data_IF_353857721657
#
_entry.id   IF_353857721657
#
_cell.length_a   1.000
_cell.length_b   1.000
_cell.length_c   1.000
_cell.angle_alpha   90.00
_cell.angle_beta   90.00
_cell.angle_gamma   90.00
#
_symmetry.space_group_name_H-M   'P 1'
#
loop_
_entity.id
_entity.type
_entity.pdbx_description
1 polymer ?
#
# COMPACT_ATOMS: atom_id res chain seq x y z
N UNK A 1 7.19 -4.88 17.85
CA UNK A 1 6.87 -5.51 16.47
C UNK A 1 6.47 -6.48 16.80
N UNK A 2 5.09 -7.14 16.28
CA UNK A 2 4.91 -8.63 16.20
C UNK A 2 5.99 -9.16 15.27
N UNK A 3 6.33 -10.13 16.38
CA UNK A 3 7.57 -10.97 15.63
C UNK A 3 7.04 -12.42 15.39
N UNK A 4 7.04 -13.49 14.25
CA UNK A 4 6.56 -14.54 13.71
C UNK A 4 5.32 -15.01 13.12
N UNK A 5 4.83 -15.73 12.69
CA UNK A 5 3.99 -16.14 11.85
C UNK A 5 2.43 -15.26 11.64
N UNK A 6 2.16 -14.94 12.89
CA UNK A 6 1.09 -13.36 13.12
C UNK A 6 1.52 -12.45 12.42
N UNK A 7 2.94 -11.96 12.52
CA UNK A 7 2.78 -10.74 12.47
C UNK A 7 2.22 -9.93 11.07
N UNK A 8 1.33 -8.58 11.46
CA UNK A 8 0.34 -7.64 10.88
C UNK A 8 -1.00 -8.61 10.33
N UNK A 9 -1.57 -9.46 11.74
CA UNK A 9 -2.44 -10.06 11.03
C UNK A 9 -1.88 -11.88 10.43
N UNK A 10 -0.93 -12.00 10.37
CA UNK A 10 0.06 -12.86 9.47
C UNK A 10 -0.03 -12.38 7.95
N UNK A 11 -0.35 -11.25 7.58
CA UNK A 11 0.00 -10.94 5.94
C UNK A 11 0.95 -10.74 5.74
N UNK A 12 2.28 -10.61 6.48
CA UNK A 12 3.74 -10.42 6.46
C UNK A 12 4.53 -11.45 5.73
N UNK A 13 3.82 -12.58 5.92
CA UNK A 13 4.32 -13.88 5.51
C UNK A 13 3.75 -14.07 3.90
N UNK A 14 3.13 -13.60 3.58
CA UNK A 14 2.04 -14.21 1.88
C UNK A 14 2.50 -12.05 1.40
N UNK A 15 2.99 -11.48 2.18
CA UNK A 15 3.63 -10.28 1.27
C UNK A 15 4.72 -10.36 0.48
N UNK A 16 5.53 -11.34 0.80
CA UNK A 16 6.78 -11.86 -0.17
C UNK A 16 7.29 -10.56 -0.58
N UNK A 17 8.17 -9.59 0.63
CA UNK A 17 8.52 -8.29 0.40
C UNK A 17 7.86 -7.13 -0.36
N UNK A 18 6.42 -7.64 -1.65
CA UNK A 18 5.59 -7.16 -2.63
C UNK A 18 4.90 -5.91 -1.45
N UNK A 19 4.65 -5.37 -0.33
CA UNK A 19 4.12 -4.73 0.31
C UNK A 19 4.48 -3.80 1.18
N UNK A 20 4.28 -2.61 1.52
CA UNK A 20 4.22 -1.87 2.85
C UNK A 20 3.35 -1.53 3.80
N UNK A 21 4.33 -2.70 4.76
CA UNK A 21 3.27 -3.05 6.23
C UNK A 21 3.56 -1.83 7.52
N UNK A 22 2.17 -1.27 7.40
CA UNK A 22 2.10 0.09 8.60
C UNK A 22 1.48 -0.76 9.41
N UNK A 23 1.87 -0.67 10.69
CA UNK A 23 1.09 -0.69 12.26
C UNK A 23 1.39 0.31 13.25
N UNK A 24 0.29 1.26 12.75
CA UNK A 24 -0.08 2.14 13.22
C UNK A 24 -0.19 2.85 14.47
N UNK A 25 -0.10 3.16 15.52
CA UNK A 25 -0.54 3.21 16.80
C UNK A 25 -1.47 4.02 18.02
N UNK A 26 -2.96 3.75 17.93
CA UNK A 26 -3.54 4.70 17.93
C UNK A 26 -3.31 5.38 19.65
N UNK A 27 -3.48 6.42 20.00
CA UNK A 27 -3.61 7.57 21.43
C UNK A 27 -4.51 6.40 22.58
N UNK A 28 -4.02 6.16 23.41
CA UNK A 28 -3.76 5.50 25.00
C UNK A 28 -4.29 3.59 24.18
N UNK A 29 -3.53 3.41 23.43
CA UNK A 29 -4.02 2.14 22.42
C UNK A 29 -5.49 1.49 22.41
N UNK A 30 -6.01 2.60 21.90
CA UNK A 30 -7.37 2.34 21.43
C UNK A 30 -7.54 2.85 20.00
N UNK A 31 -9.18 3.19 19.35
CA UNK A 31 -9.12 3.82 18.56
C UNK A 31 -10.69 4.52 18.17
N UNK A 32 -10.86 5.01 19.32
CA UNK A 32 -11.89 5.59 20.17
C UNK A 32 -12.44 6.62 18.79
N UNK A 33 -11.42 7.14 18.03
CA UNK A 33 -11.20 8.41 16.94
C UNK A 33 -12.58 9.63 17.44
N UNK A 34 -12.41 10.09 18.60
CA UNK A 34 -13.27 11.15 19.29
C UNK A 34 -12.85 12.46 18.18
N UNK A 35 -13.45 13.01 18.10
CA UNK A 35 -13.89 14.01 16.89
C UNK A 35 -12.96 14.41 16.05
N UNK A 36 -12.75 12.78 15.31
CA UNK A 36 -12.23 12.45 14.05
C UNK A 36 -10.25 12.28 14.01
N UNK A 37 -10.24 12.57 15.44
CA UNK A 37 -8.43 12.52 15.34
C UNK A 37 -7.63 11.32 15.23
N UNK A 38 -8.36 9.99 15.07
CA UNK A 38 -7.52 8.54 14.24
C UNK A 38 -7.55 8.77 12.64
N UNK A 39 -8.74 9.13 12.06
CA UNK A 39 -9.10 9.80 10.88
C UNK A 39 -7.85 10.21 10.32
N UNK A 40 -7.55 11.56 10.95
CA UNK A 40 -6.70 12.42 10.93
C UNK A 40 -5.20 11.89 10.80
N UNK A 41 -4.76 11.01 11.63
CA UNK A 41 -3.80 10.63 12.23
C UNK A 41 -3.53 9.42 10.69
N UNK A 42 -3.93 8.31 10.40
CA UNK A 42 -4.98 8.03 9.43
C UNK A 42 -3.88 8.71 7.94
N UNK A 43 -4.80 9.68 7.67
CA UNK A 43 -4.72 10.96 6.76
C UNK A 43 -2.81 11.24 6.49
N UNK A 44 -2.39 11.86 7.41
CA UNK A 44 -0.80 11.89 8.02
C UNK A 44 -0.43 11.04 8.13
N UNK A 45 -0.23 10.20 8.49
CA UNK A 45 0.48 8.43 8.27
C UNK A 45 0.90 8.67 6.70
N UNK A 46 -0.72 8.15 5.90
CA UNK A 46 -0.76 8.04 4.47
C UNK A 46 0.10 9.07 3.18
N UNK A 47 0.05 10.22 4.42
CA UNK A 47 0.89 11.51 3.10
C UNK A 47 2.61 11.11 3.57
N UNK A 48 2.92 10.89 4.79
CA UNK A 48 4.18 10.76 5.05
C UNK A 48 4.76 9.82 4.29
N UNK A 49 4.39 8.50 4.08
CA UNK A 49 4.24 7.70 3.70
C UNK A 49 4.74 7.78 1.61
N UNK A 50 3.53 8.07 1.31
CA UNK A 50 3.74 8.87 -0.01
C UNK A 50 4.82 9.67 -0.54
N UNK A 51 5.35 10.47 0.87
CA UNK A 51 6.06 11.66 0.16
C UNK A 51 7.72 10.93 0.68
N UNK A 52 7.68 9.83 1.67
CA UNK A 52 9.11 9.11 2.00
C UNK A 52 9.40 7.82 0.84
N UNK A 53 7.95 7.31 0.40
CA UNK A 53 8.59 5.81 -0.19
C UNK A 53 7.68 6.01 -1.55
N UNK A 54 8.19 5.28 -2.61
CA UNK A 54 6.94 4.82 -4.06
C UNK A 54 6.13 3.88 -3.67
N UNK A 55 4.91 4.78 -3.09
CA UNK A 55 3.89 3.41 -3.04
C UNK A 55 2.76 3.18 -4.18
N UNK A 56 2.09 2.36 -4.16
CA UNK A 56 0.70 2.41 -5.24
C UNK A 56 -0.45 2.91 -4.84
N UNK A 57 -0.54 4.08 -5.03
CA UNK A 57 -1.70 4.98 -4.19
C UNK A 57 -2.88 4.13 -5.01
N UNK A 58 -3.24 3.60 -6.10
CA UNK A 58 -4.33 2.18 -6.11
C UNK A 58 -4.42 0.86 -5.48
N UNK A 59 -3.34 0.79 -4.47
CA UNK A 59 -3.47 -0.41 -3.64
C UNK A 59 -2.73 0.11 -2.26
N UNK A 60 -4.31 0.84 -1.94
CA UNK A 60 -4.15 1.07 -0.53
C UNK A 60 -5.00 -0.04 0.32
N UNK A 61 -4.77 -1.00 1.30
CA UNK A 61 -5.66 -1.28 1.80
C UNK A 61 -5.70 -0.66 3.29
N UNK A 62 -6.90 -1.34 4.08
CA UNK A 62 -7.10 -0.94 5.49
C UNK A 62 -7.49 -1.98 6.33
N UNK A 63 -6.34 -2.65 7.50
CA UNK A 63 -7.09 -4.21 8.11
C UNK A 63 -6.93 -4.23 9.63
N UNK A 64 -7.91 -4.85 10.36
CA UNK A 64 -7.84 -4.58 11.86
C UNK A 64 -8.52 -5.39 12.40
N UNK A 65 -8.56 -5.66 13.45
CA UNK A 65 -9.29 -6.65 14.60
C UNK A 65 -10.10 -5.77 15.64
N UNK A 66 -11.06 -6.25 15.97
CA UNK A 66 -11.89 -5.73 17.39
C UNK A 66 -11.88 -3.77 17.09
N UNK A 67 -11.13 -3.39 18.02
CA UNK A 67 -11.24 -1.47 17.75
C UNK A 67 -10.59 -1.14 16.36
N UNK A 68 -9.75 -2.05 16.40
CA UNK A 68 -8.78 -1.66 15.08
C UNK A 68 -9.66 -1.98 13.69
N UNK A 69 -10.58 -2.82 13.46
CA UNK A 69 -11.78 -3.04 12.84
C UNK A 69 -13.14 -2.20 12.79
N UNK A 70 -13.20 -1.59 13.58
CA UNK A 70 -13.95 -0.21 13.89
C UNK A 70 -13.16 1.09 13.09
N UNK A 71 -11.57 0.92 13.34
CA UNK A 71 -11.09 1.93 12.59
C UNK A 71 -11.36 1.68 11.03
N UNK A 72 -11.07 0.35 10.83
CA UNK A 72 -10.72 0.33 9.66
C UNK A 72 -12.41 0.11 8.72
N UNK A 73 -13.53 0.24 9.39
CA UNK A 73 -14.81 0.94 9.38
C UNK A 73 -14.45 1.86 8.89
N UNK A 74 -14.74 3.07 10.23
CA UNK A 74 -14.71 4.17 9.97
C UNK A 74 -13.76 4.92 8.79
N UNK A 75 -12.56 4.19 8.29
CA UNK A 75 -11.98 4.50 6.78
C UNK A 75 -12.49 4.28 5.86
N UNK A 76 -13.32 3.31 5.89
CA UNK A 76 -14.28 2.53 4.84
C UNK A 76 -15.06 3.59 4.64
N UNK A 77 -15.84 4.32 5.71
CA UNK A 77 -16.99 5.06 5.47
C UNK A 77 -16.38 6.36 5.38
N UNK A 78 -15.55 7.17 5.58
CA UNK A 78 -14.80 8.32 5.61
C UNK A 78 -13.67 8.96 4.40
N UNK A 79 -13.27 7.69 3.83
CA UNK A 79 -12.14 7.40 2.72
C UNK A 79 -11.89 6.59 1.78
N UNK A 80 -13.54 6.29 1.76
CA UNK A 80 -13.58 5.73 0.15
C UNK A 80 -12.88 5.71 -0.56
N UNK A 81 -12.46 6.92 -1.05
CA UNK A 81 -11.52 6.95 -2.22
C UNK A 81 -10.51 7.57 -1.91
N UNK A 82 -9.87 7.15 -0.92
CA UNK A 82 -8.56 6.69 -0.75
C UNK A 82 -7.96 5.68 -0.49
N UNK A 83 -8.81 4.11 0.00
CA UNK A 83 -8.20 2.97 0.34
C UNK A 83 -8.67 2.09 -0.93
N UNK A 84 -8.89 1.24 -1.28
CA UNK A 84 -9.19 0.16 -2.55
C UNK A 84 -9.96 -0.32 -1.74
N UNK A 85 -9.35 -1.14 -0.91
CA UNK A 85 -10.73 -2.39 -0.16
C UNK A 85 -10.19 -1.99 1.66
N UNK A 86 -10.80 -2.21 2.06
CA UNK A 86 -10.85 -2.68 3.59
C UNK A 86 -10.96 -3.90 3.75
N UNK A 87 -10.75 -4.46 5.30
CA UNK A 87 -10.74 -6.03 5.99
C UNK A 87 -11.50 -5.64 7.60
N UNK A 88 -12.15 -5.85 8.20
CA UNK A 88 -12.41 -5.59 9.13
C UNK A 88 -13.01 -6.60 9.83
N UNK A 89 -12.33 -7.15 10.75
CA UNK A 89 -12.08 -8.57 11.71
C UNK A 89 -12.73 -8.45 12.88
N UNK A 90 -13.89 -9.15 13.11
CA UNK A 90 -14.94 -8.67 14.42
C UNK A 90 -14.80 -7.18 14.69
N UNK A 91 -15.24 -6.41 13.71
CA UNK A 91 -15.27 -4.73 14.07
C UNK A 91 -16.71 -4.84 14.57
N UNK A 92 -16.79 -2.89 14.96
CA UNK A 92 -18.28 -2.61 14.98
C UNK A 92 -18.07 -0.78 14.84
N UNK A 93 -19.06 -0.39 15.31
CA UNK A 93 -19.25 1.28 15.35
C UNK A 93 -18.49 1.91 16.16
N UNK A 94 -17.65 1.59 17.16
CA UNK A 94 -16.84 2.21 17.87
C UNK A 94 -15.96 3.52 17.52
N UNK A 95 -16.00 3.48 16.31
CA UNK A 95 -14.97 4.72 16.09
C UNK A 95 -15.70 5.60 14.64
N UNK A 96 -16.84 5.59 15.12
CA UNK A 96 -17.85 6.59 13.95
C UNK A 96 -17.64 5.45 12.37
N UNK A 97 -18.56 6.76 11.87
CA UNK A 97 -19.07 6.56 10.49
C UNK A 97 -19.91 7.28 9.88
N UNK A 98 -18.41 8.53 9.63
CA UNK A 98 -18.87 9.84 9.03
C UNK A 98 -18.99 9.84 7.15
N UNK A 99 -20.30 10.35 6.39
CA UNK A 99 -20.43 9.89 5.40
C UNK A 99 -20.88 8.66 5.05
N UNK A 100 -20.28 7.53 4.94
CA UNK A 100 -20.52 5.95 4.63
C UNK A 100 -21.51 5.45 3.92
N UNK A 101 -21.48 6.51 2.80
CA UNK A 101 -22.05 6.29 1.93
C UNK A 101 -21.60 6.15 0.16
N UNK A 102 -20.32 6.14 0.56
CA UNK A 102 -19.21 5.96 -0.68
C UNK A 102 -19.23 4.29 -0.78
N UNK A 103 -19.18 4.08 -2.18
CA UNK A 103 -18.56 2.84 -2.35
C UNK A 103 -17.26 2.54 -2.01
N UNK A 104 -17.10 1.29 -1.42
CA UNK A 104 -15.36 1.05 -1.40
C UNK A 104 -15.60 -0.61 -1.75
N UNK A 105 -14.68 -1.67 -2.11
CA UNK A 105 -14.40 -2.71 -1.76
C UNK A 105 -14.21 -3.45 -0.36
N UNK A 106 -14.86 -4.26 0.47
CA UNK A 106 -15.50 -4.17 1.85
C UNK A 106 -15.36 -5.87 1.71
N UNK A 107 -14.20 -6.76 2.94
CA UNK A 107 -14.73 -7.69 3.68
C UNK A 107 -14.81 -7.55 4.96
N UNK A 108 -15.91 -8.76 4.90
CA UNK A 108 -15.92 -8.46 6.41
C UNK A 108 -15.49 -9.58 7.49
N UNK A 109 -15.04 -10.15 8.69
CA UNK A 109 -14.98 -11.30 9.03
C UNK A 109 -15.31 -11.42 10.72
N UNK A 110 -16.68 -12.13 10.64
CA UNK A 110 -16.86 -12.27 12.15
C UNK A 110 -17.55 -13.84 12.22
N UNK A 111 -17.32 -13.77 14.20
CA UNK A 111 -17.66 -14.57 14.71
C UNK A 111 -18.80 -14.71 15.33
N UNK A 112 -19.39 -16.08 15.00
CA UNK A 112 -20.81 -15.81 15.32
C UNK A 112 -21.81 -16.02 16.62
N UNK A 113 -21.10 -16.10 17.45
CA UNK A 113 -21.10 -16.04 18.77
C UNK A 113 -19.93 -15.08 19.67
N UNK A 114 -19.81 -13.98 18.74
CA UNK A 114 -19.39 -12.25 19.41
C UNK A 114 -19.85 -11.68 20.24
N UNK A 115 -19.45 -12.16 21.69
CA UNK A 115 -19.80 -11.65 22.76
C UNK A 115 -19.54 -9.90 22.73
N UNK A 116 -18.32 -9.07 22.63
CA UNK A 116 -18.06 -8.61 22.55
C UNK A 116 -19.09 -7.34 21.26
N UNK A 117 -18.44 -7.23 20.27
CA UNK A 117 -19.38 -6.68 18.93
C UNK A 117 -19.80 -8.15 18.61
N UNK A 118 -21.20 -7.87 18.51
CA UNK A 118 -21.83 -9.26 18.34
C UNK A 118 -22.05 -8.69 16.80
N UNK A 119 -22.51 -10.15 16.11
CA UNK A 119 -22.76 -10.32 14.73
C UNK A 119 -23.81 -9.67 13.87
N UNK A 120 -24.97 -9.30 14.96
CA UNK A 120 -26.32 -8.44 14.16
C UNK A 120 -24.83 -6.72 13.85
N UNK A 121 -24.45 -6.75 14.02
CA UNK A 121 -23.44 -5.09 13.75
C UNK A 121 -22.43 -5.61 13.13
N UNK A 122 -21.82 -6.43 13.03
CA UNK A 122 -20.80 -7.07 11.53
C UNK A 122 -21.79 -7.26 10.45
N UNK A 123 -22.83 -8.21 10.56
CA UNK A 123 -24.05 -8.06 9.31
C UNK A 123 -24.65 -6.57 8.72
N UNK A 124 -25.10 -5.68 9.95
CA UNK A 124 -25.26 -4.19 9.25
C UNK A 124 -24.19 -3.45 8.94
N UNK A 125 -22.62 -3.64 8.89
CA UNK A 125 -22.24 -2.71 8.28
C UNK A 125 -21.69 -3.37 7.17
N UNK A 126 -21.50 -4.78 7.03
CA UNK A 126 -21.54 -5.66 6.00
C UNK A 126 -22.91 -4.83 4.77
N UNK A 127 -24.20 -4.76 5.56
CA UNK A 127 -24.83 -5.07 4.35
C UNK A 127 -25.02 -3.23 4.31
N UNK A 128 -24.10 -2.13 4.58
CA UNK A 128 -24.31 -0.92 4.40
C UNK A 128 -23.35 -0.92 2.80
N UNK A 129 -22.51 -1.71 2.97
CA UNK A 129 -21.27 -1.86 1.51
C UNK A 129 -22.18 -3.27 0.43
N UNK A 130 -22.49 -3.37 1.30
CA UNK A 130 -23.86 -4.29 -0.05
C UNK A 130 -24.78 -3.49 -0.99
N UNK A 131 -25.27 -2.05 -0.40
CA UNK A 131 -25.89 -1.33 -0.41
C UNK A 131 -25.23 -0.42 -1.56
N UNK A 132 -24.38 -0.06 -0.78
CA UNK A 132 -23.44 1.64 -1.60
C UNK A 132 -22.28 0.85 -2.61
N UNK A 133 -22.19 -0.48 -2.89
CA UNK A 133 -21.40 -0.97 -3.89
C UNK A 133 -22.03 -1.91 -5.17
N UNK A 134 -23.98 -1.77 -4.71
CA UNK A 134 -24.80 -2.00 -5.74
C UNK A 134 -24.68 -3.42 -5.95
N UNK A 135 -24.45 -4.39 -4.97
CA UNK A 135 -24.46 -5.87 -4.69
C UNK A 135 -25.95 -6.32 -4.40
N UNK A 136 -26.06 -7.47 -4.86
CA UNK A 136 -27.40 -8.01 -4.84
C UNK A 136 -27.64 -8.84 -3.53
N UNK A 137 -28.37 -7.98 -2.44
CA UNK A 137 -29.01 -8.56 -1.54
C UNK A 137 -28.84 -10.23 -1.25
N UNK A 138 -28.02 -10.56 -0.51
CA UNK A 138 -28.05 -12.32 -0.58
C UNK A 138 -28.44 -12.64 1.23
N UNK A 139 -28.84 -13.67 1.59
CA UNK A 139 -28.17 -14.20 3.09
C UNK A 139 -27.44 -15.21 2.82
N UNK A 140 -26.10 -14.87 3.14
CA UNK A 140 -25.20 -15.96 2.93
C UNK A 140 -25.25 -16.81 3.96
N UNK A 141 -25.32 -17.89 3.71
CA UNK A 141 -24.73 -19.46 4.45
C UNK A 141 -23.67 -18.93 5.82
N UNK A 142 -24.00 -19.33 6.52
CA UNK A 142 -23.34 -19.10 7.57
C UNK A 142 -22.39 -20.63 8.47
N UNK A 143 -21.80 -20.98 8.74
CA UNK A 143 -21.43 -22.40 9.50
C UNK A 143 -22.23 -22.39 10.64
N UNK A 144 -22.53 -24.00 10.96
CA UNK A 144 -23.98 -24.34 12.00
C UNK A 144 -22.77 -24.18 13.28
N UNK A 145 -23.57 -24.11 14.03
CA UNK A 145 -23.51 -23.67 15.89
C UNK A 145 -22.42 -24.89 16.26
N UNK A 146 -21.19 -24.90 16.84
CA UNK A 146 -20.43 -26.48 17.17
C UNK A 146 -19.89 -26.88 15.69
N UNK A 147 -19.80 -26.11 15.15
CA UNK A 147 -19.14 -27.10 13.20
C UNK A 147 -17.73 -26.90 14.12
N UNK A 148 -16.98 -25.85 14.07
CA UNK A 148 -15.80 -25.16 14.56
C UNK A 148 -15.37 -25.09 12.89
N UNK A 149 -16.26 -24.66 11.92
CA UNK A 149 -16.24 -24.25 10.56
C UNK A 149 -16.39 -22.61 10.09
N UNK A 150 -15.15 -22.43 9.18
CA UNK A 150 -15.91 -20.98 8.67
C UNK A 150 -16.41 -21.14 7.49
N UNK A 151 -17.34 -20.08 6.56
CA UNK A 151 -17.79 -20.11 5.54
C UNK A 151 -17.72 -18.52 4.54
N UNK A 152 -17.48 -18.66 3.32
CA UNK A 152 -17.21 -17.28 2.92
C UNK A 152 -18.01 -16.74 1.83
N UNK A 153 -18.69 -16.06 1.92
CA UNK A 153 -19.60 -15.40 0.87
C UNK A 153 -19.17 -14.55 -0.13
N UNK A 154 -19.08 -14.01 -1.36
CA UNK A 154 -18.88 -13.24 -2.18
C UNK A 154 -19.98 -12.80 -2.89
N UNK A 155 -20.41 -11.37 -2.91
CA UNK A 155 -21.62 -10.98 -2.77
C UNK A 155 -21.35 -10.94 -4.47
N UNK A 156 -22.58 -11.84 -5.26
CA UNK A 156 -23.23 -11.01 -6.69
C UNK A 156 -23.71 -10.03 -6.56
N UNK A 157 -23.64 -9.40 -8.25
CA UNK A 157 -24.27 -8.29 -9.01
C UNK A 157 -23.51 -6.95 -8.15
N UNK A 158 -22.28 -6.84 -7.76
CA UNK A 158 -21.85 -5.70 -7.05
C UNK A 158 -21.16 -5.34 -8.68
N UNK A 159 -21.21 -3.77 -7.98
CA UNK A 159 -20.49 -2.73 -9.18
C UNK A 159 -19.26 -3.29 -9.89
N UNK A 160 -18.93 -3.05 -10.63
CA UNK A 160 -17.24 -3.07 -11.50
C UNK A 160 -16.17 -2.71 -10.49
N UNK A 161 -15.21 -3.96 -10.25
CA UNK A 161 -13.75 -3.56 -8.81
C UNK A 161 -14.71 -2.90 -7.40
N UNK A 162 -15.86 -3.67 -7.29
CA UNK A 162 -16.13 -3.10 -5.83
C UNK A 162 -17.01 -4.33 -5.01
N UNK A 163 -16.05 -5.46 -4.73
CA UNK A 163 -16.22 -6.81 -4.25
C UNK A 163 -16.88 -6.23 -2.86
N UNK A 164 -17.77 -7.09 -2.42
CA UNK A 164 -18.29 -7.51 -0.82
C UNK A 164 -18.00 -8.91 -0.66
N UNK A 165 -17.43 -8.98 0.39
CA UNK A 165 -17.33 -10.85 0.98
C UNK A 165 -17.78 -10.44 2.02
N UNK A 166 -17.93 -11.85 2.98
CA UNK A 166 -18.41 -11.92 4.19
C UNK A 166 -17.91 -13.38 4.48
N UNK A 167 -16.87 -13.33 5.42
CA UNK A 167 -16.31 -14.57 6.15
C UNK A 167 -17.42 -14.90 7.96
N UNK A 168 -17.78 -15.66 7.63
CA UNK A 168 -18.65 -16.10 9.35
C UNK A 168 -17.87 -17.69 9.84
N UNK A 169 -17.82 -17.27 11.10
CA UNK A 169 -17.18 -18.41 11.29
C UNK A 169 -17.52 -18.88 12.98
N UNK A 170 -17.44 -20.22 13.36
CA UNK A 170 -18.32 -20.45 14.18
C UNK A 170 -17.48 -20.30 15.68
N UNK A 171 -17.41 -19.29 16.25
CA UNK A 171 -16.54 -18.79 17.37
C UNK A 171 -16.87 -17.49 17.59
N UNK A 172 -16.05 -17.05 18.73
CA UNK A 172 -16.61 -15.74 19.76
C UNK A 172 -15.46 -14.40 18.34
N UNK A 173 -15.04 -13.65 19.74
CA UNK A 173 -14.51 -12.60 19.30
C UNK A 173 -13.08 -12.78 19.18
N UNK A 174 -12.32 -13.25 18.58
CA UNK A 174 -11.05 -13.77 18.04
C UNK A 174 -10.25 -13.24 16.60
N UNK A 175 -9.15 -12.78 16.68
CA UNK A 175 -8.53 -11.91 15.72
C UNK A 175 -7.86 -13.41 14.42
N UNK A 176 -7.48 -14.70 14.73
CA UNK A 176 -7.15 -15.62 13.97
C UNK A 176 -7.66 -17.22 14.41
N UNK A 177 -9.30 -17.35 14.12
CA UNK A 177 -10.12 -18.42 14.14
C UNK A 177 -9.22 -19.46 13.21
N UNK A 178 -9.58 -20.92 13.48
CA UNK A 178 -9.35 -22.14 12.97
C UNK A 178 -10.05 -22.91 12.38
N UNK A 179 -10.26 -23.62 11.66
CA UNK A 179 -11.10 -24.80 11.26
C UNK A 179 -10.54 -26.07 11.77
N UNK A 180 -11.63 -26.80 12.94
CA UNK A 180 -11.47 -27.92 13.15
C UNK A 180 -11.04 -27.93 14.65
N UNK A 181 -10.61 -26.84 15.41
CA UNK A 181 -10.41 -26.66 17.01
C UNK A 181 -10.93 -24.79 17.37
N UNK A 182 -10.50 -24.99 18.90
CA UNK A 182 -11.00 -23.98 19.05
C UNK A 182 -9.57 -22.62 19.33
N UNK A 183 -10.15 -21.12 19.48
CA UNK A 183 -9.39 -20.42 20.14
C UNK A 183 -8.39 -19.82 18.81
N UNK A 184 -7.48 -18.58 18.98
CA UNK A 184 -6.70 -18.09 18.41
C UNK A 184 -5.48 -19.02 18.03
N UNK A 185 -5.17 -18.76 16.67
CA UNK A 185 -3.88 -19.76 15.74
C UNK A 185 -3.19 -19.07 14.89
N UNK A 186 -2.77 -18.40 15.50
CA UNK A 186 -2.05 -17.71 14.28
C UNK A 186 -1.25 -17.83 13.01
N UNK A 187 -0.52 -19.08 13.49
CA UNK A 187 -0.28 -20.24 12.07
C UNK A 187 -1.06 -20.62 11.43
N UNK A 188 -2.10 -21.00 11.63
CA UNK A 188 -3.18 -22.35 11.33
C UNK A 188 -4.25 -21.20 10.66
N UNK A 189 -4.52 -20.01 11.33
CA UNK A 189 -5.94 -19.31 10.80
C UNK A 189 -5.65 -19.47 9.46
N UNK A 190 -6.96 -19.41 8.62
CA UNK A 190 -7.48 -19.38 7.22
C UNK A 190 -7.53 -17.55 6.93
N UNK A 191 -7.77 -16.82 8.05
CA UNK A 191 -8.18 -15.31 8.00
C UNK A 191 -6.91 -15.03 7.08
N UNK A 192 -5.99 -15.14 7.41
CA UNK A 192 -4.82 -13.98 6.46
C UNK A 192 -5.12 -14.43 4.50
N UNK A 193 -5.08 -15.61 4.46
CA UNK A 193 -5.27 -16.21 3.16
C UNK A 193 -6.31 -15.44 2.57
N UNK A 194 -7.70 -15.68 3.29
CA UNK A 194 -8.81 -14.98 2.58
C UNK A 194 -8.56 -13.23 2.58
N UNK A 195 -8.12 -12.94 3.11
CA UNK A 195 -7.12 -11.06 3.47
C UNK A 195 -6.60 -10.71 2.39
N UNK A 196 -5.64 -11.89 1.88
CA UNK A 196 -4.66 -11.71 1.27
C UNK A 196 -5.24 -11.44 0.09
N UNK A 197 -6.20 -13.07 -0.69
CA UNK A 197 -7.02 -13.06 -1.90
C UNK A 197 -7.31 -12.04 -2.15
N UNK A 198 -8.53 -11.88 -0.60
CA UNK A 198 -9.23 -10.06 -1.37
C UNK A 198 -8.55 -8.92 -1.47
N UNK A 199 -7.98 -8.60 -1.35
CA UNK A 199 -6.69 -7.66 -1.51
C UNK A 199 -5.61 -7.19 -2.67
N UNK A 200 -5.40 -8.86 -2.96
CA UNK A 200 -4.71 -8.91 -4.46
C UNK A 200 -5.54 -9.50 -5.62
N UNK A 201 -6.84 -9.83 -5.38
CA UNK A 201 -7.70 -9.08 -6.59
C UNK A 201 -7.40 -7.61 -7.58
N UNK A 202 -7.22 -6.87 -6.55
CA UNK A 202 -7.16 -5.84 -7.28
C UNK A 202 -5.73 -5.61 -8.36
N UNK A 203 -4.93 -6.51 -8.12
CA UNK A 203 -3.87 -6.51 -9.02
C UNK A 203 -4.12 -7.03 -10.14
N UNK A 204 -4.09 -5.72 -11.31
CA UNK A 204 -3.99 -6.27 -12.70
C UNK A 204 -2.95 -6.62 -13.07
N UNK A 205 -3.01 -7.38 -13.90
CA UNK A 205 -1.97 -8.62 -14.33
C UNK A 205 -0.72 -7.41 -15.25
N UNK A 206 -0.75 -6.17 -15.22
CA UNK A 206 0.05 -5.28 -15.07
C UNK A 206 0.28 -4.83 -13.25
N UNK A 207 1.56 -4.63 -13.44
CA UNK A 207 2.45 -4.23 -12.39
C UNK A 207 1.88 -2.20 -12.34
N UNK A 208 2.02 -1.49 -11.18
CA UNK A 208 1.60 -0.50 -10.84
C UNK A 208 1.80 0.29 -12.08
N UNK A 209 1.53 1.29 -13.19
CA UNK A 209 2.20 1.87 -13.63
C UNK A 209 2.66 3.18 -13.22
N UNK A 210 3.47 3.47 -12.48
CA UNK A 210 4.36 4.33 -11.67
C UNK A 210 4.82 3.89 -10.94
N UNK A 211 6.32 3.65 -10.85
CA UNK A 211 7.07 3.82 -11.92
C UNK A 211 8.46 2.96 -11.20
N UNK A 212 9.33 2.83 -11.75
CA UNK A 212 9.33 2.44 -13.59
C UNK A 212 10.05 0.73 -14.10
N UNK A 213 9.74 0.77 -15.52
CA UNK A 213 10.88 -0.08 -15.81
C UNK A 213 12.03 0.66 -16.11
N UNK A 214 12.91 0.98 -14.86
CA UNK A 214 13.51 1.52 -14.34
C UNK A 214 14.21 1.80 -13.29
N UNK A 215 15.47 1.38 -13.27
CA UNK A 215 16.70 1.31 -11.42
C UNK A 215 17.23 2.04 -11.45
N UNK A 216 17.51 3.11 -10.47
CA UNK A 216 18.37 4.02 -10.98
C UNK A 216 19.46 3.96 -9.19
N UNK A 217 20.50 3.90 -9.22
CA UNK A 217 21.69 4.22 -8.16
C UNK A 217 22.65 5.18 -8.55
N UNK A 218 22.89 6.43 -7.29
CA UNK A 218 23.62 7.71 -7.12
C UNK A 218 24.92 7.22 -6.22
N UNK A 219 25.99 7.02 -6.85
CA UNK A 219 27.06 7.03 -5.89
C UNK A 219 27.52 8.63 -6.12
N UNK A 220 27.88 9.40 -4.77
CA UNK A 220 28.16 10.48 -4.52
C UNK A 220 29.52 10.70 -4.09
N UNK A 221 30.63 11.29 -4.43
CA UNK A 221 32.12 11.41 -3.88
C UNK A 221 32.11 12.54 -3.80
N UNK A 222 32.48 13.76 -2.83
CA UNK A 222 32.61 15.05 -2.54
C UNK A 222 33.73 15.02 -2.07
N UNK A 223 34.63 16.23 -1.74
CA UNK A 223 35.65 16.75 -1.60
C UNK A 223 35.44 18.67 -1.57
N UNK A 224 36.23 18.95 -0.39
CA UNK A 224 36.30 20.69 -0.31
C UNK A 224 34.67 21.15 -0.91
N UNK A 225 34.77 21.63 -1.84
CA UNK A 225 33.72 22.34 -2.48
C UNK A 225 33.24 22.02 -3.91
N UNK A 226 33.46 20.77 -4.20
CA UNK A 226 33.15 19.76 -5.26
C UNK A 226 32.89 18.50 -5.13
N UNK A 227 31.53 17.88 -5.84
CA UNK A 227 31.60 16.85 -5.99
C UNK A 227 31.20 15.78 -7.44
N UNK A 228 31.55 14.70 -7.13
CA UNK A 228 31.25 13.93 -8.23
C UNK A 228 30.10 12.82 -8.24
N UNK A 229 29.00 12.64 -8.90
CA UNK A 229 27.78 11.87 -8.77
C UNK A 229 27.93 11.23 -9.57
N UNK A 230 27.57 9.70 -9.29
CA UNK A 230 27.97 9.00 -10.34
C UNK A 230 26.59 7.53 -10.64
N UNK A 231 25.51 7.67 -11.86
CA UNK A 231 24.44 7.38 -12.02
C UNK A 231 23.95 6.36 -12.87
N UNK A 232 24.05 5.22 -12.43
CA UNK A 232 23.41 3.90 -13.09
C UNK A 232 22.16 3.96 -13.53
N UNK A 233 21.54 3.94 -14.57
CA UNK A 233 20.10 3.76 -14.99
C UNK A 233 19.72 2.82 -15.71
N UNK A 234 18.83 1.85 -15.20
CA UNK A 234 18.58 -0.09 -15.16
C UNK A 234 17.31 0.07 -15.79
N UNK A 235 17.33 -0.41 -16.92
CA UNK A 235 15.90 -0.43 -17.53
C UNK A 235 15.54 -2.30 -16.60
N UNK A 236 14.69 -1.74 -15.93
CA UNK A 236 13.74 -2.81 -15.39
C UNK A 236 12.09 -3.60 -16.05
N UNK A 237 12.21 -2.76 -17.29
CA UNK A 237 10.99 -3.05 -17.62
C UNK A 237 10.85 -4.50 -19.11
N UNK A 238 10.47 -4.28 -19.69
CA UNK A 238 10.18 -5.80 -21.17
C UNK A 238 10.92 -5.27 -21.77
N UNK A 239 10.02 -4.00 -22.18
CA UNK A 239 10.88 -2.99 -23.81
C UNK A 239 11.99 -2.58 -23.24
N UNK A 240 12.80 -2.62 -24.50
CA UNK A 240 13.93 -1.12 -24.94
C UNK A 240 13.53 -0.42 -24.82
N UNK A 241 14.13 0.76 -23.97
CA UNK A 241 13.93 2.16 -23.82
C UNK A 241 14.84 2.98 -25.42
N UNK A 242 14.40 3.73 -26.01
CA UNK A 242 14.67 3.91 -27.22
C UNK A 242 14.64 5.61 -27.35
N UNK A 243 16.02 6.29 -26.62
CA UNK A 243 16.07 8.15 -26.36
C UNK A 243 15.24 7.97 -25.02
N UNK A 244 16.25 8.51 -24.13
CA UNK A 244 16.26 8.65 -22.56
C UNK A 244 16.48 10.16 -22.02
N UNK A 245 15.56 10.61 -21.38
CA UNK A 245 15.83 11.86 -20.22
C UNK A 245 15.38 11.66 -18.83
N UNK A 246 16.64 11.49 -18.33
CA UNK A 246 16.34 11.54 -16.70
C UNK A 246 16.08 12.83 -15.88
N UNK A 247 15.22 13.33 -15.21
CA UNK A 247 15.37 14.49 -14.54
C UNK A 247 15.23 14.18 -13.15
N UNK A 248 16.15 14.84 -12.36
CA UNK A 248 16.19 15.17 -10.98
C UNK A 248 16.28 16.76 -10.55
N UNK A 249 16.18 17.19 -9.22
CA UNK A 249 16.81 18.18 -8.79
C UNK A 249 17.68 18.23 -7.45
N UNK A 250 18.36 18.78 -8.14
CA UNK A 250 20.02 18.90 -7.36
C UNK A 250 19.62 19.70 -5.89
N UNK A 251 19.64 19.05 -4.72
CA UNK A 251 20.08 19.79 -3.73
C UNK A 251 20.44 21.64 -3.79
N UNK A 252 20.10 22.25 -2.76
CA UNK A 252 20.24 23.45 -3.10
C UNK A 252 21.61 24.18 -2.60
N UNK A 253 22.32 24.74 -3.49
CA UNK A 253 23.68 24.99 -3.25
C UNK A 253 24.51 24.51 -4.13
N UNK A 254 23.88 23.16 -5.14
CA UNK A 254 24.86 22.69 -5.60
C UNK A 254 24.43 22.94 -7.30
N UNK A 255 25.39 23.17 -8.17
CA UNK A 255 25.54 23.37 -9.79
C UNK A 255 26.47 22.84 -10.19
N UNK A 256 26.22 22.17 -11.58
CA UNK A 256 26.78 21.17 -12.32
C UNK A 256 28.34 22.08 -13.19
N UNK A 257 29.21 21.61 -13.16
CA UNK A 257 30.12 22.59 -13.54
C UNK A 257 30.61 21.44 -15.05
N UNK A 258 30.61 19.98 -15.14
CA UNK A 258 30.71 19.31 -16.49
C UNK A 258 29.97 17.51 -16.05
N UNK A 259 30.02 17.19 -17.54
CA UNK A 259 29.13 15.43 -17.14
C UNK A 259 29.83 15.24 -18.27
N UNK A 260 29.71 13.67 -18.20
CA UNK A 260 29.88 12.69 -18.77
C UNK A 260 28.88 11.68 -19.51
N UNK A 261 28.71 11.08 -20.58
CA UNK A 261 27.50 10.43 -21.00
C UNK A 261 26.33 10.67 -20.91
N UNK A 262 26.05 11.95 -20.75
CA UNK A 262 24.88 12.51 -20.71
C UNK A 262 24.69 14.17 -21.13
N UNK A 263 23.86 14.58 -21.11
CA UNK A 263 23.73 16.13 -21.46
C UNK A 263 23.09 16.92 -20.54
N UNK A 264 23.54 17.62 -19.86
CA UNK A 264 22.95 18.27 -18.68
C UNK A 264 22.42 19.62 -18.60
N UNK A 265 20.88 19.94 -18.34
CA UNK A 265 20.39 21.28 -18.34
C UNK A 265 18.84 21.36 -17.63
N UNK A 266 19.06 22.74 -16.97
CA UNK A 266 19.98 23.47 -16.81
C UNK A 266 21.04 23.29 -15.90
N UNK A 267 22.15 23.73 -15.47
CA UNK A 267 23.26 23.38 -14.19
C UNK A 267 22.92 22.95 -13.07
N UNK A 268 21.67 24.12 -12.47
CA UNK A 268 21.20 23.78 -11.27
C UNK A 268 19.91 23.99 -10.94
N UNK A 269 19.15 23.32 -9.95
CA UNK A 269 17.79 23.11 -9.34
C UNK A 269 17.15 22.19 -10.29
N UNK A 270 16.27 22.37 -10.82
CA UNK A 270 15.36 21.09 -11.97
C UNK A 270 16.39 20.75 -12.82
N UNK A 271 17.34 19.50 -13.04
CA UNK A 271 18.24 19.09 -14.13
C UNK A 271 17.52 18.30 -15.32
N UNK A 272 17.72 18.06 -16.26
CA UNK A 272 17.41 17.44 -17.39
C UNK A 272 18.67 16.34 -17.57
N UNK A 273 19.08 15.43 -17.78
CA UNK A 273 19.92 14.49 -18.09
C UNK A 273 19.50 14.04 -19.27
N UNK A 274 20.04 14.30 -20.60
CA UNK A 274 19.44 13.55 -21.98
C UNK A 274 20.59 12.63 -22.55
N UNK A 275 20.06 11.44 -23.17
CA UNK A 275 21.10 10.48 -23.76
C UNK A 275 22.38 11.32 -24.58
N UNK A 276 23.05 10.56 -25.01
CA UNK A 276 24.20 10.66 -25.77
C UNK A 276 24.03 9.61 -26.86
N UNK A 277 24.45 9.99 -28.08
CA UNK A 277 23.87 9.21 -29.42
C UNK A 277 24.47 7.36 -29.41
N UNK A 278 25.72 7.61 -28.76
CA UNK A 278 25.73 6.07 -28.21
C UNK A 278 25.65 5.62 -27.15
N UNK A 279 24.56 5.57 -26.42
CA UNK A 279 24.03 5.15 -25.31
C UNK A 279 22.61 5.24 -25.42
N UNK A 280 21.69 6.04 -26.34
CA UNK A 280 20.34 6.31 -26.77
C UNK A 280 19.53 4.99 -26.11
N UNK A 281 19.62 3.45 -26.14
CA UNK A 281 18.80 2.59 -26.36
C UNK A 281 19.32 1.67 -24.95
N UNK A 282 18.50 1.25 -23.85
CA UNK A 282 18.61 0.61 -23.01
C UNK A 282 18.02 -0.72 -23.10
N UNK A 283 18.42 -1.62 -23.43
CA UNK A 283 17.85 -3.16 -23.52
C UNK A 283 16.67 -3.54 -21.89
N UNK A 284 15.85 -4.17 -22.08
CA UNK A 284 15.48 -4.67 -20.77
C UNK A 284 16.54 -6.12 -19.94
N UNK A 285 16.98 -5.19 -18.88
CA UNK A 285 18.03 -5.52 -17.90
C UNK A 285 19.37 -4.64 -17.81
N UNK A 286 19.59 -3.78 -18.99
CA UNK A 286 20.36 -3.45 -19.08
C UNK A 286 20.41 -2.12 -18.42
N UNK A 287 22.16 -1.44 -18.34
CA UNK A 287 21.97 -0.32 -17.65
C UNK A 287 22.67 0.52 -18.76
N UNK A 288 22.91 1.88 -18.24
CA UNK A 288 23.33 3.35 -18.59
C UNK A 288 24.59 3.76 -17.58
N UNK A 289 25.67 3.99 -17.46
CA UNK A 289 26.26 4.59 -16.59
C UNK A 289 26.81 6.38 -16.90
N UNK A 290 26.08 7.26 -16.45
CA UNK A 290 26.36 8.64 -16.80
C UNK A 290 26.90 9.34 -15.42
N UNK A 291 27.07 10.79 -15.38
CA UNK A 291 27.83 11.72 -14.26
C UNK A 291 28.02 12.76 -14.44
N UNK A 292 28.43 13.60 -13.43
CA UNK A 292 28.65 14.85 -13.70
C UNK A 292 29.59 14.86 -12.35
N UNK A 293 30.26 16.25 -12.88
CA UNK A 293 31.48 17.18 -11.00
C UNK A 293 30.08 18.50 -11.28
N UNK A 294 29.72 18.70 -9.39
CA UNK A 294 28.99 19.82 -9.45
C UNK A 294 30.17 20.88 -8.26
N UNK A 295 29.86 21.83 -8.20
CA UNK A 295 30.13 22.48 -6.72
C UNK A 295 28.83 22.53 -5.91
N UNK A 296 29.53 22.24 -4.76
CA UNK A 296 28.42 22.65 -3.51
C UNK A 296 28.73 23.54 -2.68
N UNK A 297 27.84 24.31 -1.73
CA UNK A 297 27.74 25.08 -1.03
C UNK A 297 27.78 24.53 0.28
N UNK A 298 27.95 23.38 0.64
CA UNK A 298 27.75 22.25 2.46
C UNK A 298 26.89 21.03 2.03
N UNK A 299 25.82 21.09 1.35
CA UNK A 299 24.87 20.04 0.72
C UNK A 299 25.57 19.32 -0.52
N UNK A 300 26.11 18.01 0.17
CA UNK A 300 26.67 16.88 -0.88
C UNK A 300 25.71 15.86 -1.30
N UNK A 301 24.17 15.65 -0.48
CA UNK A 301 23.62 14.75 -0.44
C UNK A 301 23.28 14.20 -2.57
N UNK A 302 22.97 13.32 -2.88
CA UNK A 302 22.22 12.84 -3.97
C UNK A 302 20.85 13.89 -4.56
N UNK A 303 20.20 13.97 -5.53
CA UNK A 303 19.50 14.18 -5.87
C UNK A 303 18.26 12.43 -5.20
N UNK A 304 16.81 13.07 -4.70
CA UNK A 304 16.13 12.02 -4.27
C UNK A 304 14.85 11.60 -5.04
N UNK A 305 15.17 11.42 -6.43
CA UNK A 305 14.21 11.47 -7.62
C UNK A 305 14.52 11.04 -8.28
N UNK A 306 14.18 10.32 -9.24
CA UNK A 306 15.12 10.56 -11.06
C UNK A 306 14.02 9.50 -11.74
N UNK A 307 12.87 10.47 -12.33
CA UNK A 307 12.18 10.56 -13.60
C UNK A 307 12.92 9.90 -14.60
N UNK A 308 12.96 8.99 -15.14
CA UNK A 308 13.38 8.58 -16.59
C UNK A 308 12.26 8.73 -17.75
N UNK A 309 12.12 9.85 -18.94
CA UNK A 309 10.65 9.90 -19.76
C UNK A 309 9.16 10.47 -18.54
N UNK A 310 10.07 11.34 -17.37
CA UNK A 310 8.28 11.41 -17.11
C UNK A 310 8.30 10.74 -16.02
N UNK A 311 8.33 9.43 -16.17
CA UNK A 311 8.32 7.93 -15.28
C UNK A 311 9.67 7.77 -14.06
N UNK A 312 9.18 8.51 -12.80
CA UNK A 312 10.03 8.31 -11.52
C UNK A 312 10.56 6.12 -11.38
N UNK A 313 12.31 6.08 -11.43
CA UNK A 313 13.05 4.84 -10.95
C UNK A 313 12.76 5.17 -9.70
N UNK A 314 12.74 3.50 -9.67
CA UNK A 314 13.59 2.87 -8.32
C UNK A 314 14.89 3.86 -8.03
N UNK A 315 15.11 3.77 -6.44
CA UNK A 315 16.25 4.66 -5.82
C UNK A 315 16.62 3.51 -5.02
N UNK A 316 18.36 3.22 -5.65
CA UNK A 316 18.89 2.23 -4.27
C UNK A 316 20.17 3.58 -3.91
#
# INVERSE_FOLDING_TARGET
>A
METGTWAYYGLQRLAGNSTVLVAPQGLNNGWANTGGEDVTFVDDMVRRIEADLCVDTAQRFALGFSYGGAMSYSLACSRATVFRAVAVLGGGQLSGCSGGTQPIAYLGVHGLRDSVLGISGGRTMRDRFVRNNGCTPQNPPEPAQGSLTHRVTTYSGCSAGLPVAWAAFDEGHIPAPQDGARGDSGSRTWVPAEVWKFFTQFQTSSPPTGPAGCRVTDTVSAWNSGLTSNISVTNTGTTAIDGWSLEFTLPGGQTITSGWNAQYSPASGRVTASNASHNATIAPGASVDIGFQAGHTGNTAPPSSYPLNGTACAVE
#
